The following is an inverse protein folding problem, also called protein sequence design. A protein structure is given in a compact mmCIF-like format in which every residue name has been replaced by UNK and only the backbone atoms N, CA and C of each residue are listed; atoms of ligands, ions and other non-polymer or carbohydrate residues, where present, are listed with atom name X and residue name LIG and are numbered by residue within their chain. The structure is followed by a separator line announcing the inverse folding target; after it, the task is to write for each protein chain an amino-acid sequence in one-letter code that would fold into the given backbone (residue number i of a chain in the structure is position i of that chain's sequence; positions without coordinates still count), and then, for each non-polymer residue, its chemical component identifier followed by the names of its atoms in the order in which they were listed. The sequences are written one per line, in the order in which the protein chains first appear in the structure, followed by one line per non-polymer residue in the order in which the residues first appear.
data_IF_748879094364
#
_entry.id   IF_748879094364
#
_cell.length_a   1.000
_cell.length_b   1.000
_cell.length_c   1.000
_cell.angle_alpha   90.00
_cell.angle_beta   90.00
_cell.angle_gamma   90.00
#
_symmetry.space_group_name_H-M   'P 1'
#
loop_
_entity.id
_entity.type
_entity.pdbx_description
1 polymer ?
#
# COMPACT_ATOMS: atom_id res chain seq x y z
N UNK A 1 12.39 -8.21 -19.55
CA UNK A 1 11.75 -7.50 -18.49
C UNK A 1 12.48 -6.46 -18.01
N UNK A 2 12.50 -4.97 -18.50
CA UNK A 2 13.10 -3.75 -17.51
C UNK A 2 13.19 -3.59 -16.44
N UNK A 3 14.17 -3.65 -15.31
CA UNK A 3 13.53 -2.67 -14.34
C UNK A 3 13.16 -1.64 -14.83
N UNK A 4 11.88 -1.38 -13.60
CA UNK A 4 11.58 0.18 -13.74
C UNK A 4 11.96 0.31 -12.80
N UNK A 5 12.24 2.10 -13.07
CA UNK A 5 12.74 2.96 -11.94
C UNK A 5 11.31 2.73 -11.09
N UNK A 6 11.40 3.28 -9.91
CA UNK A 6 10.50 3.18 -8.88
C UNK A 6 10.94 4.92 -8.17
N UNK A 7 10.57 5.53 -9.08
CA UNK A 7 10.61 6.85 -9.17
C UNK A 7 9.75 7.93 -9.11
N UNK A 8 8.77 8.38 -7.39
CA UNK A 8 8.54 9.59 -7.66
C UNK A 8 8.53 10.07 -5.95
N UNK A 9 9.34 11.01 -5.34
CA UNK A 9 9.10 12.04 -4.23
C UNK A 9 8.06 12.79 -4.80
N UNK A 10 7.12 12.52 -4.18
CA UNK A 10 5.64 13.61 -4.52
C UNK A 10 5.55 15.01 -3.07
N UNK A 11 5.35 16.13 -3.33
CA UNK A 11 5.84 16.39 -2.28
C UNK A 11 4.23 16.32 -1.42
N UNK A 12 3.39 15.31 -1.74
CA UNK A 12 2.29 14.92 -0.69
C UNK A 12 1.56 13.72 -1.03
N UNK A 13 0.73 13.61 -0.56
CA UNK A 13 -0.55 11.98 -1.02
C UNK A 13 -0.69 12.88 -2.16
N UNK A 14 -1.00 11.90 -2.89
CA UNK A 14 -1.70 11.41 -4.64
C UNK A 14 -3.08 11.54 -4.48
N UNK A 15 -3.82 12.32 -5.45
CA UNK A 15 -5.14 11.66 -5.40
C UNK A 15 -5.73 10.40 -6.03
N UNK A 16 -7.00 10.11 -5.94
CA UNK A 16 -7.27 8.86 -6.78
C UNK A 16 -7.11 9.07 -8.17
N UNK A 17 -7.33 10.30 -8.80
CA UNK A 17 -7.18 10.39 -10.17
C UNK A 17 -5.70 10.90 -10.68
N UNK A 18 -4.90 11.16 -9.60
CA UNK A 18 -3.21 11.31 -9.46
C UNK A 18 -2.68 10.00 -9.96
N UNK A 19 -3.18 9.18 -9.70
CA UNK A 19 -2.98 7.56 -9.29
C UNK A 19 -2.95 7.15 -10.37
N UNK A 20 -4.25 7.24 -11.11
CA UNK A 20 -4.75 6.68 -12.35
C UNK A 20 -4.36 7.18 -13.47
N UNK A 21 -3.78 8.87 -13.36
CA UNK A 21 -3.01 9.03 -14.50
C UNK A 21 -1.66 9.10 -14.50
N UNK A 22 -0.87 8.42 -13.49
CA UNK A 22 0.44 8.56 -13.17
C UNK A 22 1.00 7.72 -14.04
N UNK A 23 0.40 6.13 -14.68
CA UNK A 23 0.93 5.05 -15.94
C UNK A 23 0.58 6.08 -17.13
N UNK A 24 -0.16 7.10 -17.61
CA UNK A 24 0.07 7.51 -18.42
C UNK A 24 0.72 8.80 -19.00
N UNK A 25 1.34 9.49 -17.84
CA UNK A 25 1.60 10.40 -17.61
C UNK A 25 3.53 10.35 -17.66
N UNK A 26 3.97 8.92 -16.96
CA UNK A 26 5.24 8.86 -16.73
C UNK A 26 5.29 7.08 -17.42
N UNK A 27 5.13 6.93 -18.92
CA UNK A 27 5.67 5.25 -19.05
C UNK A 27 6.86 4.60 -18.77
N UNK A 28 6.85 3.55 -18.75
CA UNK A 28 8.06 3.10 -17.93
C UNK A 28 8.04 3.20 -16.20
N UNK A 29 8.00 3.83 -15.59
CA UNK A 29 8.14 4.43 -14.54
C UNK A 29 6.44 3.51 -13.49
N UNK A 30 6.82 3.64 -11.85
CA UNK A 30 5.51 3.06 -10.83
C UNK A 30 6.02 3.85 -9.95
N UNK A 31 4.76 4.05 -9.35
CA UNK A 31 4.30 4.49 -7.74
C UNK A 31 5.07 3.83 -6.47
N UNK A 32 5.64 4.07 -6.10
CA UNK A 32 6.07 3.66 -4.62
C UNK A 32 4.87 2.69 -4.32
N UNK A 33 5.00 1.69 -3.40
CA UNK A 33 3.86 0.94 -2.68
C UNK A 33 3.26 1.98 -1.84
N UNK A 34 3.96 2.60 -0.90
CA UNK A 34 3.11 3.46 -0.14
C UNK A 34 2.04 4.88 -0.99
N UNK A 35 2.55 5.38 -2.26
CA UNK A 35 1.97 6.17 -3.14
C UNK A 35 0.76 5.73 -3.40
N UNK A 36 1.05 4.41 -3.86
CA UNK A 36 -0.52 3.39 -4.41
C UNK A 36 -1.20 3.14 -3.60
N UNK A 37 -1.05 3.04 -2.34
CA UNK A 37 -1.67 2.78 -0.96
C UNK A 37 -1.77 3.28 0.23
N UNK A 38 -1.88 4.65 -0.20
CA UNK A 38 -1.49 5.78 1.21
C UNK A 38 -2.09 5.26 2.25
N UNK A 39 -3.60 4.33 2.42
CA UNK A 39 -4.18 4.21 3.81
C UNK A 39 -4.05 2.39 4.09
N UNK A 40 -3.05 2.01 3.28
CA UNK A 40 -3.01 0.50 3.81
C UNK A 40 -2.43 0.13 4.82
N UNK A 41 -1.59 0.87 5.78
CA UNK A 41 -1.60 0.97 7.17
C UNK A 41 -2.64 0.44 7.83
N UNK A 42 -4.05 1.56 7.95
CA UNK A 42 -5.06 1.72 8.53
C UNK A 42 -5.67 0.86 7.81
N UNK A 43 -5.77 0.00 6.94
CA UNK A 43 -6.48 -1.09 6.77
C UNK A 43 -6.03 -2.55 7.09
N UNK A 44 -4.17 -2.42 7.11
CA UNK A 44 -3.39 -3.96 7.32
C UNK A 44 -3.55 -3.95 8.92
N UNK A 45 -3.43 -2.62 9.73
CA UNK A 45 -3.25 -3.17 11.32
C UNK A 45 -3.98 -3.77 11.88
N UNK A 46 -5.62 -3.30 11.55
CA UNK A 46 -6.86 -3.33 12.20
C UNK A 46 -6.79 -5.23 12.09
N UNK A 47 -6.95 -5.44 10.77
CA UNK A 47 -6.68 -6.95 10.26
C UNK A 47 -5.79 -7.61 10.82
N UNK A 48 -4.56 -7.69 10.57
CA UNK A 48 -3.59 -8.53 11.65
C UNK A 48 -3.86 -8.71 13.12
N UNK A 49 -4.11 -7.31 13.91
CA UNK A 49 -4.60 -7.02 15.20
C UNK A 49 -5.91 -7.99 15.65
N UNK A 50 -6.80 -7.63 14.31
CA UNK A 50 -7.76 -9.03 14.54
C UNK A 50 -7.64 -10.80 14.60
N UNK A 51 -6.45 -10.68 13.42
CA UNK A 51 -6.23 -12.27 12.99
C UNK A 51 -5.06 -12.48 14.39
N UNK A 52 -4.10 -11.84 14.95
CA UNK A 52 -3.53 -12.06 15.90
C UNK A 52 -4.31 -12.53 17.65
N UNK A 53 -5.44 -11.24 17.21
CA UNK A 53 -6.18 -11.79 18.83
C UNK A 53 -7.28 -13.04 18.71
N UNK A 54 -7.38 -13.37 17.25
CA UNK A 54 -8.48 -14.64 17.29
C UNK A 54 -7.04 -15.78 17.64
N UNK A 55 -6.21 -15.45 17.03
CA UNK A 55 -5.04 -17.09 17.84
C UNK A 55 -4.78 -16.92 19.00
N UNK A 56 -4.38 -15.89 19.39
CA UNK A 56 -4.52 -15.77 20.91
C UNK A 56 -5.21 -16.10 21.71
N UNK A 57 -6.63 -16.04 21.08
CA UNK A 57 -8.05 -16.42 22.06
C UNK A 57 -8.01 -17.77 22.09
N UNK A 58 -8.27 -18.59 20.28
CA UNK A 58 -8.09 -20.37 20.13
C UNK A 58 -6.44 -21.02 21.24
N UNK A 59 -5.52 -20.40 21.11
CA UNK A 59 -4.47 -20.65 22.32
C UNK A 59 -4.52 -20.75 23.36
N UNK A 60 -5.49 -19.56 24.04
CA UNK A 60 -5.79 -19.88 25.26
C UNK A 60 -7.41 -20.56 25.90
N UNK A 61 -7.64 -21.18 24.75
CA UNK A 61 -8.58 -22.21 24.76
C UNK A 61 -8.33 -23.72 24.80
N UNK A 62 -7.04 -23.92 24.34
CA UNK A 62 -6.54 -25.37 24.57
C UNK A 62 -5.63 -25.22 25.82
#
# INVERSE_FOLDING_TARGET
MGKREVIVWVSGPLTKEQRRNFKKEHPGKRLSFYLRYPSMSMYLLPVISLIVSMIALVLRMI
#
